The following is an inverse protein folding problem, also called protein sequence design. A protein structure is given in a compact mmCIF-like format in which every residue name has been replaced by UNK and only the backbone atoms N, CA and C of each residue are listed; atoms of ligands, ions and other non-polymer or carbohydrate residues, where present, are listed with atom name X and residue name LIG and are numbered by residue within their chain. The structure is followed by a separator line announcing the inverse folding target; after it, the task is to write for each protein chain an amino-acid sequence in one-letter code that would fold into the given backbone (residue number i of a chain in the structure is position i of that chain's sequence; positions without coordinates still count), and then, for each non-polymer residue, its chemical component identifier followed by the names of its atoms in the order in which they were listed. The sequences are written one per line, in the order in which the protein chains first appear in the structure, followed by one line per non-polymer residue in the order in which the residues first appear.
data_IF_903298385019
#
_entry.id   IF_903298385019
#
_cell.length_a   1.000
_cell.length_b   1.000
_cell.length_c   1.000
_cell.angle_alpha   90.00
_cell.angle_beta   90.00
_cell.angle_gamma   90.00
#
_symmetry.space_group_name_H-M   'P 1'
#
loop_
_entity.id
_entity.type
_entity.pdbx_description
1 polymer ?
#
# COMPACT_ATOMS: atom_id res chain seq x y z
N UNK A 1 30.32 -33.13 -39.78
CA UNK A 1 30.54 -33.83 -38.25
C UNK A 1 31.91 -33.93 -38.05
N UNK A 2 32.10 -33.63 -36.84
CA UNK A 2 33.42 -34.03 -35.81
C UNK A 2 33.49 -35.36 -35.49
N UNK A 3 34.67 -35.43 -35.82
CA UNK A 3 35.23 -37.17 -35.46
C UNK A 3 36.26 -36.64 -35.01
N UNK A 4 36.61 -37.37 -33.43
CA UNK A 4 37.58 -37.85 -32.70
C UNK A 4 37.84 -39.20 -32.41
N UNK A 5 38.67 -39.73 -32.36
CA UNK A 5 39.40 -40.95 -32.07
C UNK A 5 39.86 -41.01 -30.64
N UNK A 6 39.23 -41.28 -29.76
CA UNK A 6 39.50 -41.79 -28.48
C UNK A 6 39.67 -43.02 -28.41
N UNK A 7 40.94 -43.62 -27.87
CA UNK A 7 41.57 -45.02 -28.35
C UNK A 7 41.73 -45.77 -29.85
N UNK A 8 40.85 -46.48 -29.85
CA UNK A 8 40.93 -46.89 -30.99
C UNK A 8 39.39 -47.07 -31.67
N UNK A 9 38.78 -46.76 -31.18
CA UNK A 9 37.01 -46.50 -31.87
C UNK A 9 36.68 -45.53 -32.41
N UNK A 10 36.32 -44.78 -33.61
CA UNK A 10 35.91 -43.81 -34.07
C UNK A 10 34.49 -43.55 -33.41
N UNK A 11 34.36 -42.01 -32.71
CA UNK A 11 33.08 -41.40 -32.09
C UNK A 11 32.45 -40.75 -33.18
N UNK A 12 31.04 -40.61 -33.99
CA UNK A 12 31.00 -39.47 -34.44
C UNK A 12 30.24 -38.56 -33.64
N UNK A 13 29.86 -38.81 -32.85
CA UNK A 13 28.32 -38.13 -31.77
C UNK A 13 28.88 -37.25 -30.88
N UNK A 14 30.48 -37.27 -30.70
CA UNK A 14 31.00 -35.96 -29.43
C UNK A 14 30.89 -34.76 -29.84
N UNK A 15 30.48 -33.94 -29.23
CA UNK A 15 30.32 -32.39 -29.05
C UNK A 15 32.02 -31.92 -27.93
N UNK A 16 32.65 -31.29 -28.80
CA UNK A 16 33.35 -30.49 -27.50
C UNK A 16 33.06 -28.88 -27.21
N UNK A 17 32.90 -29.10 -25.95
CA UNK A 17 32.83 -27.76 -25.33
C UNK A 17 33.64 -27.14 -25.26
N UNK A 18 34.19 -26.18 -25.41
CA UNK A 18 35.09 -24.99 -25.06
C UNK A 18 34.89 -24.58 -23.60
N UNK A 19 35.25 -25.08 -22.53
CA UNK A 19 36.09 -25.36 -21.31
C UNK A 19 35.77 -23.27 -21.00
N UNK A 20 36.40 -22.87 -21.44
CA UNK A 20 36.50 -21.34 -21.35
C UNK A 20 35.88 -20.20 -21.90
N UNK A 21 34.82 -20.80 -23.14
CA UNK A 21 34.10 -19.83 -23.82
C UNK A 21 32.32 -20.24 -22.71
N UNK A 22 32.50 -21.94 -22.44
CA UNK A 22 31.13 -22.20 -21.32
C UNK A 22 31.12 -21.52 -20.04
N UNK A 23 32.88 -21.33 -19.53
CA UNK A 23 32.86 -20.72 -18.13
C UNK A 23 32.43 -19.09 -18.29
N UNK A 24 32.74 -18.27 -19.83
CA UNK A 24 32.41 -16.70 -19.57
C UNK A 24 30.92 -17.04 -19.82
N UNK A 25 30.48 -17.70 -20.44
CA UNK A 25 29.13 -17.55 -19.93
C UNK A 25 27.89 -17.89 -19.12
N UNK A 26 28.89 -18.76 -18.53
CA UNK A 26 28.10 -18.69 -16.95
C UNK A 26 27.89 -17.43 -16.22
N UNK A 27 29.59 -16.93 -16.47
CA UNK A 27 29.43 -15.28 -15.38
C UNK A 27 28.92 -14.42 -16.34
N UNK A 28 29.04 -14.25 -17.63
CA UNK A 28 27.79 -13.12 -18.16
C UNK A 28 26.38 -13.19 -17.58
N UNK A 29 25.92 -14.88 -17.66
CA UNK A 29 24.74 -14.76 -17.23
C UNK A 29 24.44 -14.61 -15.82
N UNK A 30 24.85 -15.13 -14.62
CA UNK A 30 25.18 -14.60 -13.44
C UNK A 30 25.44 -13.22 -13.32
N UNK A 31 25.84 -12.28 -14.00
CA UNK A 31 26.07 -11.03 -13.67
C UNK A 31 25.04 -10.30 -14.52
N UNK A 32 24.25 -10.63 -15.31
CA UNK A 32 22.73 -9.93 -15.79
C UNK A 32 21.89 -10.53 -14.98
N UNK A 33 21.65 -11.22 -14.15
CA UNK A 33 20.79 -11.98 -13.47
C UNK A 33 20.63 -10.64 -12.21
N UNK A 34 21.50 -10.72 -11.16
CA UNK A 34 22.49 -9.65 -10.12
C UNK A 34 22.05 -8.12 -10.55
N UNK A 35 22.18 -7.98 -11.80
CA UNK A 35 21.94 -6.66 -12.20
C UNK A 35 20.50 -6.50 -12.53
N UNK A 36 19.61 -7.43 -12.66
CA UNK A 36 18.28 -7.49 -13.24
C UNK A 36 17.57 -7.59 -11.53
N UNK A 37 18.04 -8.03 -10.92
CA UNK A 37 17.21 -8.32 -9.42
C UNK A 37 17.70 -6.45 -8.83
N UNK A 38 19.13 -6.63 -8.76
CA UNK A 38 19.23 -4.82 -8.20
C UNK A 38 18.10 -3.89 -9.26
N UNK A 39 18.10 -3.85 -10.64
CA UNK A 39 17.40 -2.35 -10.77
C UNK A 39 15.83 -2.99 -9.86
N UNK A 40 15.43 -4.02 -10.12
CA UNK A 40 14.12 -4.26 -9.92
C UNK A 40 13.90 -3.71 -8.84
N UNK A 41 14.88 -4.07 -7.58
CA UNK A 41 14.93 -3.28 -6.16
C UNK A 41 14.84 -1.84 -6.01
N UNK A 42 15.83 -1.40 -7.02
CA UNK A 42 15.59 0.35 -7.24
C UNK A 42 14.67 0.89 -7.83
N UNK A 43 14.23 0.43 -8.21
CA UNK A 43 12.36 1.02 -8.97
C UNK A 43 11.27 0.76 -7.98
N UNK A 44 11.40 -0.76 -7.43
CA UNK A 44 10.50 -0.92 -6.12
C UNK A 44 10.82 0.24 -5.05
N UNK A 45 12.32 0.41 -4.72
CA UNK A 45 12.56 1.14 -3.58
C UNK A 45 12.14 3.07 -3.88
N UNK A 46 12.17 3.72 -4.99
CA UNK A 46 11.95 4.86 -5.54
C UNK A 46 10.21 4.92 -5.64
N UNK A 47 10.05 3.81 -6.06
CA UNK A 47 8.07 3.86 -6.28
C UNK A 47 7.21 3.85 -4.55
N UNK A 48 8.06 2.77 -3.77
CA UNK A 48 7.55 2.46 -2.04
C UNK A 48 8.08 4.49 -1.08
N UNK A 49 9.15 5.31 -1.88
CA UNK A 49 9.49 6.37 -1.27
C UNK A 49 8.45 7.37 -1.84
N UNK A 50 7.92 7.59 -3.17
CA UNK A 50 6.89 8.34 -3.94
C UNK A 50 5.42 8.04 -2.90
N UNK A 51 5.23 6.79 -2.94
CA UNK A 51 4.29 6.09 -1.92
C UNK A 51 4.25 6.64 -0.59
N UNK A 52 5.04 7.04 -0.05
CA UNK A 52 5.05 7.13 1.66
C UNK A 52 5.57 8.76 1.43
N UNK A 53 5.78 9.63 0.65
CA UNK A 53 5.57 10.96 0.66
C UNK A 53 3.97 11.28 0.23
N UNK A 54 3.60 10.58 -0.75
CA UNK A 54 2.25 10.76 -0.13
C UNK A 54 1.35 10.36 0.61
N UNK A 55 1.29 9.43 1.18
CA UNK A 55 0.93 8.94 2.33
C UNK A 55 1.20 10.32 3.74
N UNK A 56 2.42 10.61 3.51
CA UNK A 56 2.52 11.60 4.89
C UNK A 56 1.77 12.93 4.28
N UNK A 57 1.85 13.38 3.11
CA UNK A 57 0.87 14.56 2.78
C UNK A 57 -0.02 14.89 2.88
N UNK A 58 -0.95 13.49 2.57
CA UNK A 58 -2.59 13.25 2.83
C UNK A 58 -2.52 12.97 4.50
N UNK A 59 -1.80 12.67 5.41
CA UNK A 59 -1.78 12.43 6.90
C UNK A 59 -1.65 14.03 7.23
N UNK A 60 -1.08 14.75 6.62
CA UNK A 60 -0.76 16.26 7.27
C UNK A 60 -2.12 16.81 6.83
N UNK A 61 -2.66 16.78 5.25
CA UNK A 61 -3.91 17.43 4.95
C UNK A 61 -5.24 16.97 5.81
N UNK A 62 -5.11 15.92 6.13
CA UNK A 62 -6.25 15.32 7.26
C UNK A 62 -6.36 16.33 8.66
N UNK A 63 -5.31 15.99 8.96
CA UNK A 63 -4.44 16.82 10.49
C UNK A 63 -5.05 17.91 10.43
N UNK A 64 -4.70 18.88 9.38
CA UNK A 64 -5.09 20.53 9.06
C UNK A 64 -6.70 20.34 8.89
N UNK A 65 -6.81 19.36 8.43
CA UNK A 65 -8.87 19.43 8.16
C UNK A 65 -9.29 18.98 9.44
N UNK A 66 -9.15 17.88 10.41
CA UNK A 66 -9.11 18.34 11.18
C UNK A 66 -8.89 19.04 12.67
N UNK A 67 -7.95 19.60 12.08
CA UNK A 67 -7.58 21.41 13.21
C UNK A 67 -8.69 22.66 12.52
N UNK A 68 -8.68 22.48 11.51
CA UNK A 68 -10.13 23.24 11.16
C UNK A 68 -11.84 23.05 11.36
N UNK A 69 -11.87 21.55 11.54
CA UNK A 69 -12.86 21.13 12.32
C UNK A 69 -12.98 21.33 13.36
N UNK A 70 -12.00 21.37 14.09
CA UNK A 70 -11.80 21.72 15.70
C UNK A 70 -12.10 23.15 15.63
N UNK A 71 -11.10 24.01 14.98
CA UNK A 71 -11.63 25.49 15.55
C UNK A 71 -13.04 26.17 14.75
N UNK A 72 -13.58 25.35 14.07
CA UNK A 72 -15.02 25.83 13.16
C UNK A 72 -16.23 24.68 13.95
N UNK A 73 -15.69 24.42 14.79
CA UNK A 73 -16.63 24.45 16.05
C UNK A 73 -17.69 22.62 15.76
N UNK A 74 -16.56 21.87 14.79
CA UNK A 74 -17.69 20.52 14.23
C UNK A 74 -16.79 19.14 14.77
N UNK A 75 -15.89 19.32 15.66
CA UNK A 75 -14.99 18.44 16.65
C UNK A 75 -15.16 18.45 17.86
N UNK A 76 -16.59 17.88 18.53
CA UNK A 76 -16.67 16.66 19.53
C UNK A 76 -18.34 16.70 20.09
N UNK A 77 -18.01 15.42 20.08
CA UNK A 77 -19.42 14.52 20.14
C UNK A 77 -20.14 15.05 21.91
N UNK A 78 -18.95 15.36 22.52
CA UNK A 78 -18.97 15.95 23.93
C UNK A 78 -19.33 17.27 24.17
N UNK A 79 -18.87 18.21 23.24
CA UNK A 79 -18.50 19.59 23.15
C UNK A 79 -19.76 20.61 23.02
N UNK A 80 -20.72 19.63 21.97
CA UNK A 80 -21.92 20.66 21.72
C UNK A 80 -23.09 20.96 22.92
N UNK A 81 -23.90 22.09 22.88
CA UNK A 81 -24.49 22.19 23.86
C UNK A 81 -25.80 21.13 23.66
N UNK A 82 -26.43 21.13 24.86
CA UNK A 82 -27.32 19.97 24.73
C UNK A 82 -28.59 20.11 23.74
N UNK A 83 -28.82 22.03 23.30
CA UNK A 83 -29.64 21.74 22.30
C UNK A 83 -29.07 21.72 20.92
N UNK A 84 -27.77 21.95 20.72
CA UNK A 84 -26.90 21.46 19.67
C UNK A 84 -26.73 20.07 19.19
N UNK A 85 -27.17 19.30 20.41
CA UNK A 85 -27.16 17.91 20.13
C UNK A 85 -28.62 17.20 19.70
N UNK A 86 -29.42 18.25 20.14
CA UNK A 86 -30.96 17.57 19.95
C UNK A 86 -30.96 17.91 18.65
N UNK A 87 -31.09 19.72 17.90
CA UNK A 87 -31.13 20.05 16.65
C UNK A 87 -30.41 18.97 15.70
N UNK A 88 -29.14 18.35 16.33
CA UNK A 88 -28.64 17.36 14.91
C UNK A 88 -29.12 15.84 15.33
N UNK A 89 -29.88 15.79 16.45
CA UNK A 89 -30.32 14.15 16.10
C UNK A 89 -31.71 14.52 15.62
N UNK A 90 -32.40 15.57 14.99
CA UNK A 90 -33.85 15.81 14.52
C UNK A 90 -33.00 15.74 12.85
N UNK A 91 -32.30 16.71 12.61
CA UNK A 91 -31.62 16.50 11.30
C UNK A 91 -31.27 15.12 10.94
N UNK A 92 -30.72 14.30 11.84
CA UNK A 92 -30.43 12.87 11.04
C UNK A 92 -31.74 12.14 11.18
N UNK A 93 -32.90 12.52 11.90
CA UNK A 93 -33.94 11.77 11.71
C UNK A 93 -34.44 11.86 10.28
N UNK A 94 -34.85 13.24 10.43
CA UNK A 94 -35.37 13.95 8.82
C UNK A 94 -34.59 13.60 7.68
N UNK A 95 -33.21 13.00 7.99
CA UNK A 95 -32.18 12.81 6.23
C UNK A 95 -32.71 11.28 6.83
N UNK A 96 -33.30 10.70 7.20
CA UNK A 96 -33.49 8.90 6.86
C UNK A 96 -32.64 8.05 7.56
N UNK A 97 -31.20 8.90 8.55
CA UNK A 97 -30.05 8.52 8.81
C UNK A 97 -30.16 7.77 10.24
N UNK A 98 -30.83 7.81 10.60
CA UNK A 98 -32.01 7.08 12.08
C UNK A 98 -33.44 6.89 12.12
N UNK A 99 -33.16 5.82 12.63
CA UNK A 99 -35.01 5.75 12.89
C UNK A 99 -35.70 6.26 13.87
N UNK A 100 -36.72 6.25 13.99
CA UNK A 100 -37.78 6.91 15.04
C UNK A 100 -36.75 6.70 16.08
N UNK A 101 -37.18 5.15 17.09
CA UNK A 101 -36.92 4.49 17.93
C UNK A 101 -35.02 5.13 18.20
N UNK A 102 -34.29 4.90 17.01
CA UNK A 102 -33.16 5.56 17.67
C UNK A 102 -33.05 6.58 17.99
N UNK A 103 -33.61 7.52 17.65
CA UNK A 103 -33.94 9.10 17.89
C UNK A 103 -34.07 9.35 19.25
N UNK A 104 -35.35 8.61 19.66
CA UNK A 104 -35.79 8.59 20.90
C UNK A 104 -34.91 8.19 21.90
N UNK A 105 -34.45 7.24 21.78
CA UNK A 105 -33.20 6.68 22.70
C UNK A 105 -32.14 7.78 23.06
N UNK A 106 -31.00 8.05 22.20
CA UNK A 106 -30.66 9.29 22.01
C UNK A 106 -30.85 10.66 22.37
N UNK A 107 -32.18 10.78 22.02
CA UNK A 107 -33.25 11.92 22.73
C UNK A 107 -33.27 12.09 24.61
N UNK A 108 -33.24 10.95 24.68
CA UNK A 108 -33.51 10.44 26.38
C UNK A 108 -32.06 10.71 26.93
N UNK A 109 -31.22 9.84 26.13
CA UNK A 109 -29.52 10.01 27.09
C UNK A 109 -28.99 11.09 26.82
N UNK A 110 -29.35 11.78 25.86
CA UNK A 110 -28.95 13.11 26.00
C UNK A 110 -29.67 14.51 27.29
N UNK A 111 -30.77 13.97 27.48
CA UNK A 111 -31.54 14.73 28.75
C UNK A 111 -31.00 14.31 29.88
N UNK A 112 -30.61 12.84 30.14
CA UNK A 112 -30.33 12.25 31.52
C UNK A 112 -29.06 12.36 31.62
N UNK A 113 -28.37 13.44 31.04
CA UNK A 113 -27.06 13.97 30.97
C UNK A 113 -27.11 15.49 32.31
N UNK A 114 -27.97 16.02 32.21
CA UNK A 114 -28.50 16.80 32.99
C UNK A 114 -28.12 16.72 34.90
#
# INVERSE_FOLDING_TARGET
VLTKVVGNDVRQNWFVIDVNEAAAAAVARKKREEQGITGNTEAMQREAEKLAQERRQLRLEMAKMRKEMEEGGAASPGGLSIEERLVRLEQLKEKGLISEDEYQAKRREVLEDI
#
